data_IF_064335403786
#
_entry.id   IF_064335403786
#
_cell.length_a   1.000
_cell.length_b   1.000
_cell.length_c   1.000
_cell.angle_alpha   90.00
_cell.angle_beta   90.00
_cell.angle_gamma   90.00
#
_symmetry.space_group_name_H-M   'P 1'
#
loop_
_entity.id
_entity.type
_entity.pdbx_description
1 polymer ?
#
# COMPACT_ATOMS: atom_id res chain seq x y z
N UNK A 1 7.11 -1.69 18.17
CA UNK A 1 6.03 -0.95 17.58
C UNK A 1 6.24 -0.97 16.04
N UNK A 2 4.99 -2.06 15.10
CA UNK A 2 5.48 -1.99 13.97
C UNK A 2 4.74 -1.34 13.36
N UNK A 3 5.92 -0.91 12.11
CA UNK A 3 5.92 0.49 11.33
C UNK A 3 4.63 0.90 10.39
N UNK A 4 3.97 -0.11 10.50
CA UNK A 4 2.63 0.02 10.01
C UNK A 4 1.55 1.18 10.63
N UNK A 5 1.78 0.08 12.41
CA UNK A 5 1.45 1.30 13.37
C UNK A 5 1.54 2.60 13.69
N UNK A 6 2.83 2.60 13.59
CA UNK A 6 3.73 4.09 14.01
C UNK A 6 3.37 5.42 12.67
N UNK A 7 3.08 4.38 11.56
CA UNK A 7 2.55 5.90 10.42
C UNK A 7 1.67 5.87 10.56
N UNK A 8 0.37 5.23 10.93
CA UNK A 8 -0.70 6.00 11.60
C UNK A 8 -1.02 7.20 12.95
N UNK A 9 0.13 6.92 13.68
CA UNK A 9 0.85 8.06 15.00
C UNK A 9 0.87 9.09 14.82
N UNK A 10 1.99 8.96 12.95
CA UNK A 10 2.79 10.27 12.64
C UNK A 10 1.59 11.17 11.52
N UNK A 11 0.54 10.15 11.24
CA UNK A 11 -0.44 10.85 10.61
C UNK A 11 -1.21 11.41 11.68
N UNK A 12 -2.04 11.05 12.77
CA UNK A 12 -2.39 11.83 13.88
C UNK A 12 -1.85 12.64 14.70
N UNK A 13 -0.40 12.59 14.56
CA UNK A 13 0.32 14.19 15.55
C UNK A 13 0.30 14.86 14.48
N UNK A 14 0.93 14.62 13.22
CA UNK A 14 0.61 15.77 12.05
C UNK A 14 -0.24 16.84 11.63
N UNK A 15 -1.63 15.90 11.52
CA UNK A 15 -2.79 16.74 11.74
C UNK A 15 -2.96 17.36 12.48
N UNK A 16 -2.93 16.52 14.15
CA UNK A 16 -2.75 17.55 15.63
C UNK A 16 -1.88 19.23 15.40
N UNK A 17 -0.47 18.63 15.09
CA UNK A 17 0.47 19.78 14.99
C UNK A 17 -0.78 20.49 13.78
N UNK A 18 -0.74 20.72 12.84
CA UNK A 18 -1.33 21.32 11.47
C UNK A 18 -2.64 22.15 11.67
N UNK A 19 -3.54 21.82 12.69
CA UNK A 19 -4.60 22.22 13.58
C UNK A 19 -4.17 22.96 14.72
N UNK A 20 -3.20 23.05 15.49
CA UNK A 20 -2.21 24.01 16.02
C UNK A 20 -1.51 25.08 15.41
N UNK A 21 -1.60 24.64 14.25
CA UNK A 21 -0.56 25.83 13.60
C UNK A 21 0.93 25.67 13.83
N UNK A 22 1.33 24.65 14.53
CA UNK A 22 2.35 24.19 14.85
C UNK A 22 3.01 23.19 13.91
N UNK A 23 4.65 23.81 13.36
CA UNK A 23 5.15 22.54 12.51
C UNK A 23 5.65 21.24 13.26
N UNK A 24 5.53 20.02 12.21
CA UNK A 24 5.89 18.69 12.37
C UNK A 24 7.43 18.75 12.74
N UNK A 25 7.94 18.12 13.76
CA UNK A 25 9.62 17.21 13.88
C UNK A 25 9.52 15.78 13.75
N UNK A 26 10.44 15.43 13.55
CA UNK A 26 10.50 14.12 13.39
C UNK A 26 11.71 13.45 14.46
N UNK A 27 12.50 14.65 14.77
CA UNK A 27 13.39 14.44 16.24
C UNK A 27 12.86 14.61 17.28
N UNK A 28 11.73 15.15 17.60
CA UNK A 28 10.73 14.96 18.93
C UNK A 28 9.82 13.77 19.10
N UNK A 29 9.72 12.97 17.97
CA UNK A 29 8.63 11.78 18.01
C UNK A 29 9.95 10.53 18.37
N UNK A 30 11.17 11.02 17.55
CA UNK A 30 12.05 10.17 17.87
C UNK A 30 12.80 9.70 19.30
N UNK A 31 12.99 10.88 19.85
CA UNK A 31 13.22 11.13 20.81
C UNK A 31 12.13 10.69 22.31
N UNK A 32 11.47 10.99 21.85
CA UNK A 32 9.72 10.41 22.42
C UNK A 32 9.48 8.90 22.82
N UNK A 33 10.05 8.20 21.55
CA UNK A 33 10.08 6.44 21.37
C UNK A 33 11.39 6.43 22.02
N UNK A 34 12.86 6.96 22.08
CA UNK A 34 13.71 6.69 22.65
C UNK A 34 13.73 6.56 24.50
N UNK A 35 12.85 7.49 24.78
CA UNK A 35 12.80 7.77 26.23
C UNK A 35 11.80 7.20 26.70
N UNK A 36 10.76 6.37 26.34
CA UNK A 36 9.87 5.37 26.66
C UNK A 36 10.46 3.63 26.08
N UNK A 37 11.74 3.34 25.49
CA UNK A 37 12.22 2.35 25.44
C UNK A 37 11.81 1.97 24.26
N UNK A 38 10.87 1.92 23.87
CA UNK A 38 10.45 1.80 22.49
C UNK A 38 11.06 2.04 21.31
N UNK A 39 11.01 0.64 20.19
CA UNK A 39 11.57 0.33 19.06
C UNK A 39 10.62 0.47 18.13
N UNK A 40 10.88 1.03 16.95
CA UNK A 40 10.49 0.94 15.69
C UNK A 40 10.97 -0.38 14.90
N UNK A 41 9.58 -1.29 14.45
CA UNK A 41 9.88 -2.76 13.52
C UNK A 41 9.52 -2.39 11.83
N UNK A 42 10.35 -2.93 11.36
CA UNK A 42 9.94 -3.28 9.50
C UNK A 42 9.19 -4.04 9.11
N UNK A 43 8.15 -4.05 8.27
CA UNK A 43 7.57 -4.58 7.66
C UNK A 43 7.73 -5.61 6.75
N UNK A 44 8.57 -6.86 7.03
CA UNK A 44 9.92 -7.50 5.81
C UNK A 44 8.41 -8.33 5.52
N UNK A 45 9.46 -9.49 4.88
CA UNK A 45 8.78 -10.16 3.84
C UNK A 45 8.04 -11.57 4.22
N UNK A 46 8.74 -11.84 5.54
CA UNK A 46 8.23 -12.96 6.51
C UNK A 46 6.61 -12.76 6.78
N UNK A 47 6.81 -11.03 7.35
CA UNK A 47 5.52 -10.77 7.97
C UNK A 47 4.10 -10.89 6.77
N UNK A 48 4.59 -10.35 5.33
CA UNK A 48 4.07 -10.26 4.55
C UNK A 48 3.32 -12.20 3.93
N UNK A 49 4.07 -12.80 3.96
CA UNK A 49 4.10 -14.04 3.32
C UNK A 49 2.97 -14.66 4.83
N UNK A 50 2.96 -14.30 6.19
CA UNK A 50 2.28 -14.23 6.99
C UNK A 50 0.93 -14.04 7.09
N UNK A 51 0.40 -12.99 6.94
CA UNK A 51 -0.39 -12.27 6.29
C UNK A 51 -1.18 -12.83 5.31
N UNK A 52 -0.61 -12.76 3.87
CA UNK A 52 -0.88 -13.85 3.03
C UNK A 52 -1.68 -15.03 3.38
N UNK A 53 -0.87 -15.80 4.05
CA UNK A 53 -1.30 -17.03 4.36
C UNK A 53 -2.75 -16.99 5.36
N UNK A 54 -2.76 -16.00 6.35
CA UNK A 54 -3.90 -15.85 7.24
C UNK A 54 -5.04 -15.64 6.26
N UNK A 55 -5.25 -14.72 5.42
CA UNK A 55 -6.25 -14.27 4.40
C UNK A 55 -6.62 -15.16 3.87
N UNK A 56 -5.44 -15.88 3.17
CA UNK A 56 -5.74 -16.92 2.46
C UNK A 56 -6.92 -18.24 3.05
N UNK A 57 -6.38 -18.39 4.32
CA UNK A 57 -6.90 -19.62 5.17
C UNK A 57 -8.16 -18.53 5.64
N UNK A 58 -8.46 -17.69 5.90
CA UNK A 58 -9.88 -16.96 5.82
C UNK A 58 -10.66 -16.93 4.92
N UNK A 59 -10.24 -16.82 3.61
CA UNK A 59 -11.39 -16.91 2.64
C UNK A 59 -10.80 -16.94 1.35
N UNK A 60 -12.22 -18.32 0.81
CA UNK A 60 -11.55 -19.61 -0.11
C UNK A 60 -10.88 -18.92 -1.27
N UNK A 61 -11.37 -17.64 -1.63
CA UNK A 61 -10.72 -16.25 -3.38
C UNK A 61 -11.12 -15.52 -3.10
N UNK A 62 -10.17 -14.90 -4.13
CA UNK A 62 -9.97 -13.31 -3.77
C UNK A 62 -11.38 -12.37 -3.58
N UNK A 63 -12.54 -13.02 -4.44
CA UNK A 63 -14.05 -12.33 -4.49
C UNK A 63 -14.39 -12.80 -3.11
N UNK A 64 -14.56 -13.36 -2.17
CA UNK A 64 -14.73 -13.75 -1.11
C UNK A 64 -14.16 -12.52 -0.35
N UNK A 65 -12.81 -12.51 -0.40
CA UNK A 65 -11.59 -11.40 0.53
C UNK A 65 -12.07 -9.92 -0.15
N UNK A 66 -12.45 -9.49 -1.20
CA UNK A 66 -12.66 -8.27 -1.84
C UNK A 66 -14.11 -8.15 -1.00
N UNK A 67 -15.29 -8.75 -1.19
CA UNK A 67 -16.38 -8.76 -0.46
C UNK A 67 -16.35 -8.74 1.26
N UNK A 68 -15.56 -9.42 1.65
CA UNK A 68 -15.38 -9.36 3.13
C UNK A 68 -14.80 -7.51 3.83
N UNK A 69 -13.77 -7.28 2.80
CA UNK A 69 -13.47 -5.88 2.59
C UNK A 69 -14.64 -5.04 2.89
N UNK A 70 -15.05 -5.11 1.82
CA UNK A 70 -16.64 -4.42 1.26
C UNK A 70 -17.14 -4.31 3.04
N UNK A 71 -18.03 -5.44 3.44
CA UNK A 71 -18.99 -5.52 4.15
C UNK A 71 -18.43 -4.81 5.41
N UNK A 72 -17.31 -5.36 5.98
CA UNK A 72 -16.44 -4.67 6.78
C UNK A 72 -16.67 -3.17 6.63
N UNK A 73 -16.66 -2.52 5.80
CA UNK A 73 -16.80 -0.72 5.76
C UNK A 73 -18.02 -0.49 5.55
N UNK A 74 -19.16 -1.02 4.81
CA UNK A 74 -20.42 -1.03 5.20
C UNK A 74 -20.92 -1.17 6.58
N UNK A 75 -20.42 -2.15 7.45
CA UNK A 75 -20.44 -1.67 8.86
C UNK A 75 -20.16 -0.48 9.56
N UNK A 76 -18.80 -0.55 8.96
CA UNK A 76 -18.19 0.89 10.45
C UNK A 76 -18.66 1.70 9.72
N UNK A 77 -19.51 2.36 8.64
CA UNK A 77 -20.09 3.76 8.24
C UNK A 77 -21.44 3.87 8.68
N UNK A 78 -21.97 2.43 9.41
CA UNK A 78 -23.32 2.16 9.94
C UNK A 78 -24.25 2.74 8.36
N UNK A 79 -23.77 2.29 7.31
CA UNK A 79 -24.74 2.01 5.90
C UNK A 79 -25.40 0.30 5.80
N UNK A 80 -26.13 0.44 5.09
CA UNK A 80 -27.04 -0.74 5.10
C UNK A 80 -26.21 -1.36 3.49
N UNK A 81 -26.31 -2.68 3.60
CA UNK A 81 -26.04 -3.25 2.45
C UNK A 81 -26.83 -2.89 1.34
N UNK A 82 -27.23 -2.38 0.27
CA UNK A 82 -27.88 -2.15 -0.80
C UNK A 82 -27.14 -2.59 -2.15
N UNK A 83 -28.56 -3.08 -3.24
CA UNK A 83 -27.60 -3.20 -4.63
C UNK A 83 -26.68 -2.02 -4.74
N UNK A 84 -27.56 -0.55 -4.94
CA UNK A 84 -27.08 0.82 -5.20
C UNK A 84 -25.51 0.46 -4.79
N UNK A 85 -25.00 0.45 -3.77
CA UNK A 85 -23.83 0.35 -2.53
C UNK A 85 -22.97 -0.71 -3.54
N UNK A 86 -23.77 -2.14 -3.28
CA UNK A 86 -22.21 -2.84 -4.27
C UNK A 86 -22.10 -2.58 -5.54
N UNK A 87 -22.78 -2.17 -6.53
CA UNK A 87 -22.20 -1.22 -7.46
C UNK A 87 -21.07 -0.43 -7.99
N UNK A 88 -21.05 0.88 -6.39
CA UNK A 88 -19.95 1.91 -6.14
C UNK A 88 -18.97 1.36 -5.48
N UNK A 89 -19.09 0.31 -4.03
CA UNK A 89 -18.09 -0.03 -3.49
C UNK A 89 -16.99 -1.20 -3.60
N UNK A 90 -16.22 -0.98 -4.77
CA UNK A 90 -15.36 -2.26 -5.68
C UNK A 90 -13.63 -1.55 -4.93
N UNK A 91 -14.16 -0.67 -4.17
CA UNK A 91 -12.26 0.47 -4.14
C UNK A 91 -12.20 0.80 -2.58
N UNK A 92 -12.01 0.14 -1.55
CA UNK A 92 -12.06 0.16 -0.24
C UNK A 92 -10.52 -0.60 0.54
N UNK A 93 -9.92 -0.28 -0.31
CA UNK A 93 -8.17 -0.49 0.50
C UNK A 93 -7.10 0.43 0.73
N UNK A 94 -7.52 1.76 0.58
CA UNK A 94 -6.88 3.24 0.56
C UNK A 94 -5.51 2.93 1.56
N UNK A 95 -5.61 2.33 2.64
CA UNK A 95 -4.57 2.57 3.56
C UNK A 95 -2.95 1.72 3.04
N UNK A 96 -3.07 0.35 2.76
CA UNK A 96 -2.50 -0.49 1.83
C UNK A 96 -1.73 0.33 0.77
N UNK A 97 -2.67 0.77 -0.28
CA UNK A 97 -1.80 1.38 -1.50
C UNK A 97 -1.62 2.60 -0.85
N UNK A 98 -2.05 3.43 0.02
CA UNK A 98 -0.97 4.67 0.36
C UNK A 98 0.20 4.15 0.76
N UNK A 99 0.36 2.77 1.61
CA UNK A 99 1.63 2.59 1.75
C UNK A 99 2.81 2.04 0.61
N UNK A 100 2.14 1.36 -0.48
CA UNK A 100 2.80 0.75 -1.77
C UNK A 100 3.09 2.31 -2.21
N UNK A 101 2.63 3.38 -2.33
CA UNK A 101 2.38 4.45 -2.94
C UNK A 101 3.98 4.52 -2.68
N UNK A 102 3.85 5.71 -0.93
CA UNK A 102 4.95 6.18 -0.39
C UNK A 102 6.30 5.49 -0.47
N UNK A 103 6.00 3.83 0.00
CA UNK A 103 7.15 3.01 -0.15
C UNK A 103 8.17 2.73 -1.58
N UNK A 104 7.42 2.89 -2.67
CA UNK A 104 7.85 3.39 -4.34
C UNK A 104 8.18 4.40 -4.56
N UNK A 105 7.51 5.38 -3.95
CA UNK A 105 7.87 7.26 -4.09
C UNK A 105 9.42 7.32 -3.39
N UNK A 106 9.59 6.92 -2.14
CA UNK A 106 10.88 7.00 -1.32
C UNK A 106 11.89 6.34 -1.78
N UNK A 107 11.84 4.82 -2.69
CA UNK A 107 12.82 4.35 -3.23
C UNK A 107 12.90 4.51 -4.28
N UNK A 108 12.19 5.21 -5.09
CA UNK A 108 12.22 5.56 -6.67
C UNK A 108 12.43 4.46 -7.78
N UNK A 109 11.26 3.53 -6.93
CA UNK A 109 10.49 2.44 -7.47
C UNK A 109 10.20 2.50 -8.95
N UNK A 110 9.81 1.66 -9.85
CA UNK A 110 8.88 1.82 -10.71
C UNK A 110 8.01 1.15 -10.14
N UNK A 111 6.60 1.52 -9.87
CA UNK A 111 5.31 1.01 -9.83
C UNK A 111 4.52 0.55 -10.78
N UNK A 112 4.61 -0.82 -10.55
CA UNK A 112 3.51 -1.58 -12.01
C UNK A 112 2.34 -2.17 -11.11
N UNK A 113 1.24 -0.98 -12.01
CA UNK A 113 -0.31 -0.95 -11.46
C UNK A 113 -1.11 -0.83 -12.64
N UNK A 114 -2.18 -0.95 -13.13
CA UNK A 114 -3.30 -0.48 -13.79
C UNK A 114 -4.51 0.10 -12.68
N UNK A 115 -4.08 0.46 -11.46
CA UNK A 115 -4.56 1.22 -10.93
C UNK A 115 -4.31 2.48 -10.85
N UNK A 116 -5.13 4.10 -11.18
CA UNK A 116 -4.97 4.90 -11.34
C UNK A 116 -5.80 5.80 -9.90
N UNK A 117 -6.30 5.33 -8.61
CA UNK A 117 -5.94 5.49 -7.52
C UNK A 117 -5.36 7.13 -7.33
N UNK A 118 -5.93 8.12 -6.19
CA UNK A 118 -5.47 9.25 -5.74
C UNK A 118 -3.81 9.24 -5.25
N UNK A 119 -4.10 8.07 -4.50
CA UNK A 119 -3.01 7.45 -3.28
C UNK A 119 -1.65 7.54 -4.46
N UNK A 120 -1.58 6.83 -5.65
CA UNK A 120 -0.98 6.88 -6.63
C UNK A 120 -0.07 8.24 -7.10
N UNK A 121 -0.71 9.30 -7.18
CA UNK A 121 -0.36 10.54 -7.40
C UNK A 121 1.38 10.96 -7.28
N UNK A 122 1.73 10.66 -5.95
CA UNK A 122 3.11 10.99 -5.83
C UNK A 122 3.99 9.67 -6.12
N UNK A 123 3.95 8.97 -6.82
CA UNK A 123 4.78 8.07 -7.40
C UNK A 123 4.93 8.76 -8.89
N UNK A 124 6.17 8.95 -9.47
CA UNK A 124 6.50 9.49 -10.35
C UNK A 124 6.67 8.56 -11.36
N UNK A 125 7.32 7.39 -10.99
CA UNK A 125 7.69 5.94 -12.10
C UNK A 125 6.85 4.97 -11.88
N UNK A 126 5.73 5.23 -13.00
CA UNK A 126 4.39 3.94 -13.31
C UNK A 126 4.52 3.26 -14.56
N UNK A 127 4.00 2.17 -14.38
CA UNK A 127 3.84 1.68 -15.64
C UNK A 127 2.87 0.34 -15.10
N UNK A 128 1.83 0.38 -16.81
CA UNK A 128 0.92 -0.95 -16.70
C UNK A 128 1.37 -2.47 -16.37
N UNK A 129 0.81 -3.31 -16.03
CA UNK A 129 1.15 -4.53 -16.44
C UNK A 129 1.51 -4.90 -18.22
N UNK A 130 0.54 -4.49 -18.92
CA UNK A 130 0.95 -4.95 -20.22
C UNK A 130 2.03 -4.08 -20.75
N UNK A 131 2.26 -2.79 -20.24
CA UNK A 131 3.25 -2.43 -20.48
C UNK A 131 4.90 -2.88 -19.94
N UNK A 132 4.82 -3.38 -18.77
CA UNK A 132 5.61 -4.19 -18.34
C UNK A 132 5.91 -5.74 -19.54
N UNK A 133 5.00 -6.09 -19.67
CA UNK A 133 4.77 -7.51 -20.24
C UNK A 133 5.80 -7.17 -22.24
N UNK A 134 5.48 -5.92 -22.46
CA UNK A 134 5.43 -6.15 -23.57
C UNK A 134 7.16 -5.38 -23.63
N UNK A 135 7.50 -4.60 -22.43
CA UNK A 135 8.57 -3.89 -22.24
C UNK A 135 10.01 -5.54 -22.07
N UNK A 136 9.88 -6.20 -20.94
CA UNK A 136 10.10 -7.76 -20.88
C UNK A 136 10.21 -8.61 -22.36
N UNK A 137 9.27 -8.73 -22.99
CA UNK A 137 9.39 -9.56 -24.30
C UNK A 137 10.08 -8.60 -25.51
N UNK A 138 10.45 -7.48 -25.20
CA UNK A 138 11.37 -6.87 -25.99
C UNK A 138 12.69 -7.16 -25.51
N UNK A 139 12.61 -6.89 -24.27
CA UNK A 139 14.33 -7.46 -24.26
C UNK A 139 14.75 -8.50 -23.76
N UNK A 140 13.97 -9.15 -24.12
CA UNK A 140 14.20 -10.98 -24.18
C UNK A 140 14.55 -11.23 -25.88
N UNK A 141 14.35 -10.64 -26.62
CA UNK A 141 14.16 -10.63 -28.37
C UNK A 141 15.49 -10.01 -28.30
N UNK A 142 15.74 -8.71 -27.75
CA UNK A 142 17.47 -8.14 -28.04
C UNK A 142 17.99 -9.31 -27.59
N UNK A 143 17.99 -9.38 -26.33
CA UNK A 143 19.21 -10.65 -25.36
C UNK A 143 19.23 -12.25 -26.49
N UNK A 144 17.87 -12.28 -27.42
CA UNK A 144 18.21 -13.35 -28.18
C UNK A 144 18.69 -13.08 -29.64
N UNK A 145 19.17 -11.84 -29.77
CA UNK A 145 19.52 -11.52 -30.58
C UNK A 145 21.30 -11.49 -30.73
N UNK A 146 21.63 -10.78 -29.45
CA UNK A 146 23.14 -10.74 -29.20
C UNK A 146 23.64 -12.43 -29.09
N UNK A 147 22.50 -13.36 -28.77
CA UNK A 147 23.43 -14.65 -28.28
C UNK A 147 23.83 -15.48 -29.46
N UNK A 148 22.81 -14.73 -30.74
CA UNK A 148 22.97 -15.59 -32.18
C UNK A 148 24.05 -14.96 -33.19
N UNK A 149 24.73 -14.04 -32.67
CA UNK A 149 25.57 -13.29 -33.31
C UNK A 149 27.15 -13.48 -32.64
N UNK A 150 27.10 -14.27 -32.04
CA UNK A 150 28.79 -15.41 -31.23
C UNK A 150 28.68 -16.68 -31.85
#
# INVERSE_FOLDING_TARGET
MPAVVHMEMLLDIRQRLLQMGSPYDASVVDQGLRDKGLQVVAFEKHHAERAAELIAGMFPDASAWREAKRLRYVRTLGLHDSEELRKVGKRCSATIDWLIAAQASQEGWVLVTDDQGVEFKAVEMKMRLGELEELLRALLATKALDVMDL
#
